data_IF_730736862727
#
_entry.id   IF_730736862727
#
_cell.length_a   1.000
_cell.length_b   1.000
_cell.length_c   1.000
_cell.angle_alpha   90.00
_cell.angle_beta   90.00
_cell.angle_gamma   90.00
#
_symmetry.space_group_name_H-M   'P 1'
#
loop_
_entity.id
_entity.type
_entity.pdbx_description
1 polymer ?
#
# COMPACT_ATOMS: atom_id res chain seq x y z
N UNK A 1 12.12 59.94 31.45
CA UNK A 1 12.30 59.01 29.95
C UNK A 1 14.33 58.95 29.49
N UNK A 2 15.10 58.39 30.13
CA UNK A 2 16.34 58.58 29.30
C UNK A 2 16.72 58.28 27.96
N UNK A 3 16.86 59.26 27.18
CA UNK A 3 17.37 59.66 26.04
C UNK A 3 18.81 59.29 25.75
N UNK A 4 18.89 57.69 25.54
CA UNK A 4 20.14 57.14 25.06
C UNK A 4 20.28 57.82 23.78
N UNK A 5 20.68 59.23 24.06
CA UNK A 5 21.26 59.82 22.53
C UNK A 5 22.89 59.96 22.37
N UNK A 6 23.24 58.81 22.69
CA UNK A 6 24.91 58.42 22.75
C UNK A 6 24.81 58.12 20.86
N UNK A 7 25.71 58.53 20.26
CA UNK A 7 25.58 57.91 18.96
C UNK A 7 26.17 56.76 18.72
N UNK A 8 24.69 56.27 18.75
CA UNK A 8 24.95 54.78 18.50
C UNK A 8 25.55 55.10 16.69
N UNK A 9 26.58 54.47 16.20
CA UNK A 9 27.76 54.07 15.13
C UNK A 9 26.15 53.82 14.33
N UNK A 10 26.42 53.52 13.20
CA UNK A 10 26.10 52.86 11.78
C UNK A 10 25.33 51.58 12.17
N UNK A 11 24.09 51.01 12.41
CA UNK A 11 24.06 49.87 12.49
C UNK A 11 24.25 48.95 11.81
N UNK A 12 24.98 49.28 10.41
CA UNK A 12 25.54 48.11 9.35
C UNK A 12 27.04 48.05 10.58
N UNK A 13 27.74 48.58 11.10
CA UNK A 13 28.94 48.26 11.99
C UNK A 13 29.12 47.13 13.11
N UNK A 14 27.53 46.82 13.62
CA UNK A 14 27.66 45.91 14.47
C UNK A 14 26.80 44.69 14.14
N UNK A 15 26.29 44.81 12.81
CA UNK A 15 25.56 43.44 12.13
C UNK A 15 26.91 42.99 10.80
N UNK A 16 27.02 41.75 10.93
CA UNK A 16 26.92 41.01 9.50
C UNK A 16 26.75 41.64 8.41
N UNK A 17 27.86 41.31 7.24
CA UNK A 17 27.03 41.81 6.00
C UNK A 17 25.84 41.34 5.19
N UNK A 18 25.82 39.72 5.81
CA UNK A 18 25.04 38.70 5.25
C UNK A 18 23.47 39.56 5.93
N UNK A 19 23.67 40.47 6.82
CA UNK A 19 21.44 40.91 6.73
C UNK A 19 21.79 41.82 6.07
N UNK A 20 22.68 42.69 5.15
CA UNK A 20 22.46 44.14 4.32
C UNK A 20 21.41 43.98 3.20
N UNK A 21 20.53 45.04 3.27
CA UNK A 21 19.56 44.83 2.10
C UNK A 21 21.00 44.76 0.78
N UNK A 22 22.03 45.15 0.66
CA UNK A 22 22.57 45.16 -0.96
C UNK A 22 23.06 43.78 -1.13
N UNK A 23 23.31 43.10 0.42
CA UNK A 23 23.15 41.79 0.03
C UNK A 23 22.13 40.65 -0.46
N UNK A 24 21.11 41.33 0.20
CA UNK A 24 19.95 40.73 -0.37
C UNK A 24 19.00 40.77 -1.84
N UNK A 25 19.56 42.27 -2.02
CA UNK A 25 19.49 42.52 -3.92
C UNK A 25 20.37 41.88 -4.63
N UNK A 26 21.43 41.44 -3.81
CA UNK A 26 22.54 40.88 -5.13
C UNK A 26 22.23 39.64 -4.94
N UNK A 27 22.16 38.62 -3.80
CA UNK A 27 21.34 37.56 -3.84
C UNK A 27 20.60 36.84 -4.88
N UNK A 28 19.57 38.14 -5.16
CA UNK A 28 17.85 37.85 -6.09
C UNK A 28 18.01 38.64 -6.88
N UNK A 29 19.39 38.81 -7.39
CA UNK A 29 19.78 40.17 -8.35
C UNK A 29 19.73 39.51 -10.14
N UNK A 30 20.00 37.98 -9.90
CA UNK A 30 19.97 37.17 -10.93
C UNK A 30 18.72 36.40 -11.00
N UNK A 31 18.07 36.78 -12.04
CA UNK A 31 16.75 36.17 -12.05
C UNK A 31 16.82 34.83 -13.90
N UNK A 32 16.26 34.14 -13.32
CA UNK A 32 16.43 33.03 -14.07
C UNK A 32 15.41 33.42 -15.10
N UNK A 33 15.67 33.68 -16.45
CA UNK A 33 13.91 34.18 -16.94
C UNK A 33 13.37 32.90 -17.36
N UNK A 34 12.01 33.07 -17.47
CA UNK A 34 10.86 32.02 -17.79
C UNK A 34 11.81 31.04 -19.00
N UNK A 35 11.53 29.89 -19.34
CA UNK A 35 11.86 29.50 -20.88
C UNK A 35 10.81 29.20 -20.85
N UNK A 36 10.37 29.50 -22.62
CA UNK A 36 9.61 29.41 -22.69
C UNK A 36 8.88 28.08 -23.48
N UNK A 37 8.08 27.49 -22.47
CA UNK A 37 7.59 25.99 -22.43
C UNK A 37 8.69 24.57 -22.52
N UNK A 38 8.45 23.56 -22.37
CA UNK A 38 9.13 22.25 -22.45
C UNK A 38 10.05 22.43 -23.45
N UNK A 39 9.63 22.59 -24.91
CA UNK A 39 10.63 22.66 -25.76
C UNK A 39 11.66 23.04 -25.98
N UNK A 40 12.13 24.23 -25.26
CA UNK A 40 13.50 24.68 -24.92
C UNK A 40 14.30 24.03 -24.15
N UNK A 41 13.42 23.49 -23.01
CA UNK A 41 14.73 22.62 -22.35
C UNK A 41 15.73 21.87 -23.08
N UNK A 42 17.01 21.99 -22.68
CA UNK A 42 17.72 21.73 -22.77
C UNK A 42 17.58 19.72 -22.76
N UNK A 43 17.80 18.81 -23.58
CA UNK A 43 17.38 17.01 -23.20
C UNK A 43 18.58 16.61 -22.10
N UNK A 44 18.12 16.23 -21.49
CA UNK A 44 19.38 15.48 -20.51
C UNK A 44 20.16 14.55 -20.91
N UNK A 45 21.49 14.60 -21.06
CA UNK A 45 22.47 13.64 -21.94
C UNK A 45 22.39 12.40 -21.05
N UNK A 46 21.15 11.85 -20.42
CA UNK A 46 21.11 10.65 -20.22
C UNK A 46 20.74 9.22 -21.36
N UNK A 47 21.52 8.34 -21.58
CA UNK A 47 21.09 7.30 -22.95
C UNK A 47 20.12 6.76 -22.60
N UNK A 48 19.89 6.69 -20.99
CA UNK A 48 17.88 6.29 -20.20
C UNK A 48 17.24 6.86 -20.15
N UNK A 49 16.36 6.15 -20.92
CA UNK A 49 14.91 6.48 -21.05
C UNK A 49 14.54 6.77 -19.93
N UNK A 50 14.22 7.75 -18.73
CA UNK A 50 13.50 7.57 -17.40
C UNK A 50 11.82 7.21 -17.93
N UNK A 51 11.79 5.91 -17.66
CA UNK A 51 10.38 5.71 -17.58
C UNK A 51 9.86 5.97 -15.98
N UNK A 52 8.87 6.13 -15.71
CA UNK A 52 8.24 6.47 -14.48
C UNK A 52 7.66 5.09 -13.98
N UNK A 53 8.06 4.97 -12.46
CA UNK A 53 8.24 3.78 -11.59
C UNK A 53 6.97 2.87 -11.93
N UNK A 54 7.06 1.64 -12.07
CA UNK A 54 5.75 0.80 -12.69
C UNK A 54 4.88 1.20 -11.15
N UNK A 55 4.04 1.74 -11.00
CA UNK A 55 3.41 1.90 -10.21
C UNK A 55 1.90 0.82 -10.08
N UNK A 56 2.34 0.17 -8.71
CA UNK A 56 1.42 -0.96 -8.82
C UNK A 56 0.13 -0.42 -7.94
N UNK A 57 -0.63 -0.26 -8.53
CA UNK A 57 -2.68 0.17 -7.64
C UNK A 57 -2.44 -1.31 -6.84
N UNK A 58 -2.62 -0.97 -5.68
CA UNK A 58 -2.85 -2.15 -4.44
C UNK A 58 -4.37 -2.60 -4.73
N UNK A 59 -4.51 -3.71 -4.39
CA UNK A 59 -5.66 -4.19 -4.81
C UNK A 59 -6.77 -3.49 -4.00
N UNK A 60 -7.59 -2.51 -4.42
CA UNK A 60 -8.33 -1.65 -3.00
C UNK A 60 -8.78 -2.33 -2.64
N UNK A 61 -9.93 -1.85 -1.27
CA UNK A 61 -10.82 -2.85 -0.77
C UNK A 61 -11.64 -3.60 -1.04
N UNK A 62 -11.69 -5.04 -0.77
CA UNK A 62 -12.83 -5.82 -1.69
C UNK A 62 -13.89 -5.19 -1.55
N UNK A 63 -14.48 -5.17 -2.39
CA UNK A 63 -15.72 -4.77 -2.51
C UNK A 63 -16.87 -5.53 -2.08
N UNK A 64 -17.37 -5.01 -0.98
CA UNK A 64 -18.53 -5.66 0.12
C UNK A 64 -19.27 -6.05 -0.77
N UNK A 65 -19.85 -7.40 -1.09
CA UNK A 65 -21.14 -7.93 -1.99
C UNK A 65 -22.10 -7.33 -0.74
N UNK A 66 -23.26 -6.86 -1.77
CA UNK A 66 -24.61 -6.32 -1.33
C UNK A 66 -25.29 -7.92 -0.59
N UNK A 67 -26.01 -7.72 0.41
CA UNK A 67 -26.99 -8.57 0.90
C UNK A 67 -27.63 -8.54 0.29
N UNK A 68 -27.95 -9.63 -1.04
CA UNK A 68 -29.98 -10.22 -1.50
C UNK A 68 -30.60 -9.98 -0.49
N UNK A 69 -31.89 -9.41 -0.80
CA UNK A 69 -33.09 -9.83 -0.14
C UNK A 69 -33.86 -11.51 -0.41
N UNK A 70 -34.46 -11.39 0.55
CA UNK A 70 -34.88 -13.15 0.51
C UNK A 70 -35.49 -13.12 -1.06
N UNK A 71 -36.56 -12.50 -1.62
CA UNK A 71 -37.15 -12.35 -2.66
C UNK A 71 -36.68 -12.61 -3.92
N UNK A 72 -35.35 -11.91 -3.85
CA UNK A 72 -33.94 -11.56 -5.02
C UNK A 72 -33.34 -12.75 -4.73
N UNK A 73 -32.83 -14.24 -3.56
CA UNK A 73 -32.50 -15.31 -3.66
C UNK A 73 -33.73 -16.44 -4.17
N UNK A 74 -34.92 -15.89 -4.35
CA UNK A 74 -36.11 -17.12 -4.90
C UNK A 74 -35.80 -16.67 -6.37
N UNK A 75 -35.80 -15.62 -6.95
CA UNK A 75 -35.94 -15.58 -8.28
C UNK A 75 -34.39 -16.31 -8.86
N UNK A 76 -33.51 -16.56 -8.09
CA UNK A 76 -32.24 -17.11 -8.79
C UNK A 76 -32.22 -18.71 -8.17
N UNK A 77 -33.31 -19.39 -7.58
CA UNK A 77 -33.37 -20.75 -7.35
C UNK A 77 -34.36 -21.12 -8.35
N UNK A 78 -35.37 -20.05 -8.56
CA UNK A 78 -36.41 -20.28 -9.80
C UNK A 78 -36.30 -19.99 -11.01
N UNK A 79 -34.95 -19.34 -11.89
CA UNK A 79 -34.76 -19.07 -12.97
C UNK A 79 -33.10 -19.56 -12.90
N UNK A 80 -33.84 -20.52 -14.06
CA UNK A 80 -32.17 -20.73 -14.81
C UNK A 80 -31.43 -19.96 -16.54
N UNK A 81 -31.75 -18.40 -16.09
CA UNK A 81 -31.93 -17.68 -17.04
C UNK A 81 -31.45 -16.19 -16.52
N UNK A 82 -30.39 -16.01 -16.86
CA UNK A 82 -29.68 -14.14 -16.71
C UNK A 82 -30.88 -13.19 -17.20
N UNK A 83 -31.67 -12.27 -16.85
CA UNK A 83 -32.06 -11.49 -17.35
C UNK A 83 -31.33 -10.05 -17.41
N UNK A 84 -30.61 -10.17 -18.28
CA UNK A 84 -30.47 -9.20 -19.17
C UNK A 84 -31.40 -8.81 -20.39
N UNK A 85 -32.35 -8.29 -20.04
CA UNK A 85 -33.34 -8.12 -21.01
C UNK A 85 -34.29 -6.89 -20.75
N UNK A 86 -34.61 -5.71 -20.73
CA UNK A 86 -35.94 -5.11 -21.07
C UNK A 86 -36.95 -5.78 -22.25
N UNK A 87 -37.87 -6.37 -22.18
CA UNK A 87 -38.52 -6.90 -23.09
C UNK A 87 -40.40 -7.26 -22.58
N UNK A 88 -41.10 -6.68 -23.27
CA UNK A 88 -41.83 -6.13 -23.61
C UNK A 88 -43.21 -6.80 -23.23
N UNK A 89 -44.65 -6.89 -22.94
CA UNK A 89 -45.82 -7.83 -22.30
C UNK A 89 -46.37 -8.52 -23.16
N UNK A 90 -46.11 -9.90 -22.59
CA UNK A 90 -47.44 -10.77 -23.08
C UNK A 90 -48.23 -11.69 -22.54
N UNK A 91 -49.07 -11.87 -22.28
CA UNK A 91 -50.08 -12.43 -21.28
C UNK A 91 -50.35 -14.20 -21.55
N UNK A 92 -50.52 -15.00 -20.77
CA UNK A 92 -50.22 -15.99 -20.37
C UNK A 92 -50.93 -17.54 -21.01
N UNK A 93 -51.00 -18.63 -21.43
CA UNK A 93 -51.40 -19.88 -21.64
C UNK A 93 -50.62 -21.05 -21.48
N UNK A 94 -51.28 -21.81 -20.96
CA UNK A 94 -51.33 -23.15 -21.27
C UNK A 94 -50.42 -24.37 -20.88
N UNK A 95 -50.57 -25.23 -19.53
CA UNK A 95 -50.80 -26.77 -19.14
C UNK A 95 -49.50 -27.45 -19.53
N UNK A 96 -48.68 -28.10 -19.43
CA UNK A 96 -49.14 -29.49 -19.50
C UNK A 96 -48.34 -30.28 -17.80
N UNK A 97 -49.21 -31.50 -17.63
CA UNK A 97 -48.87 -32.11 -17.08
C UNK A 97 -47.93 -33.13 -17.24
N UNK A 98 -47.20 -33.54 -15.62
CA UNK A 98 -46.84 -35.19 -15.29
C UNK A 98 -45.22 -35.25 -15.63
N UNK A 99 -44.24 -34.83 -14.90
CA UNK A 99 -43.35 -36.57 -14.47
C UNK A 99 -42.85 -36.40 -13.33
N UNK A 100 -43.03 -37.03 -12.08
CA UNK A 100 -41.99 -37.65 -11.20
C UNK A 100 -42.07 -39.22 -11.15
N UNK A 101 -40.97 -39.32 -10.67
CA UNK A 101 -39.57 -39.36 -9.95
C UNK A 101 -38.15 -40.22 -10.18
N UNK A 102 -36.85 -39.57 -9.54
CA UNK A 102 -35.65 -39.36 -10.07
C UNK A 102 -34.57 -38.82 -8.95
N UNK A 103 -33.66 -39.66 -8.69
CA UNK A 103 -32.27 -39.51 -8.00
C UNK A 103 -32.11 -39.03 -7.19
N UNK A 104 -32.50 -39.00 -6.21
CA UNK A 104 -31.52 -38.40 -5.51
C UNK A 104 -29.75 -38.92 -4.77
N UNK A 105 -29.38 -38.52 -5.76
CA UNK A 105 -27.41 -39.50 -5.71
C UNK A 105 -26.64 -38.22 -5.66
N UNK A 106 -27.01 -37.24 -5.83
CA UNK A 106 -26.28 -35.34 -5.64
C UNK A 106 -25.71 -35.12 -4.52
N UNK A 107 -26.08 -35.62 -2.89
CA UNK A 107 -26.41 -34.46 -1.88
C UNK A 107 -25.08 -35.01 -1.09
N UNK A 108 -24.35 -36.34 -1.33
CA UNK A 108 -23.83 -37.05 -0.08
C UNK A 108 -22.22 -36.49 -0.74
N UNK A 109 -21.91 -36.59 -1.92
CA UNK A 109 -20.97 -36.49 -2.54
C UNK A 109 -19.96 -34.94 -2.57
N UNK A 110 -21.50 -33.85 -2.50
CA UNK A 110 -21.09 -32.13 -2.51
C UNK A 110 -20.82 -32.12 -1.13
N UNK A 111 -21.19 -32.89 0.09
CA UNK A 111 -20.80 -32.32 1.49
C UNK A 111 -19.61 -32.82 2.06
N UNK A 112 -19.09 -34.02 1.20
CA UNK A 112 -17.77 -34.64 0.89
C UNK A 112 -16.95 -33.35 0.63
N UNK A 113 -16.87 -32.75 -0.48
CA UNK A 113 -15.87 -31.86 -0.95
C UNK A 113 -15.56 -30.66 0.04
N UNK A 114 -17.08 -30.53 0.63
CA UNK A 114 -17.33 -29.18 1.46
C UNK A 114 -16.29 -29.33 2.98
N UNK A 115 -16.70 -30.49 3.32
CA UNK A 115 -15.63 -31.10 4.71
C UNK A 115 -13.92 -30.92 4.28
N UNK A 116 -13.77 -31.69 3.28
CA UNK A 116 -12.12 -31.43 2.28
C UNK A 116 -12.00 -30.53 2.55
N UNK A 117 -12.39 -29.86 1.82
CA UNK A 117 -12.00 -27.83 1.35
C UNK A 117 -11.81 -27.63 2.42
N UNK A 118 -12.35 -27.81 4.22
CA UNK A 118 -11.97 -27.13 5.22
C UNK A 118 -11.15 -27.84 6.25
N UNK A 119 -10.98 -29.02 5.58
CA UNK A 119 -9.62 -29.79 6.23
C UNK A 119 -8.51 -28.93 5.63
N UNK A 120 -8.29 -29.60 4.07
CA UNK A 120 -7.41 -28.65 3.71
C UNK A 120 -6.77 -26.96 4.03
N UNK A 121 -8.13 -26.36 3.97
CA UNK A 121 -7.96 -24.74 4.39
C UNK A 121 -7.10 -24.71 5.77
N UNK A 122 -8.04 -25.94 6.82
CA UNK A 122 -7.08 -25.61 8.18
C UNK A 122 -5.92 -26.09 8.56
N UNK A 123 -5.56 -27.24 7.45
CA UNK A 123 -4.09 -28.11 7.38
C UNK A 123 -3.06 -26.99 6.78
N UNK A 124 -3.56 -25.94 5.92
CA UNK A 124 -2.94 -24.63 4.85
C UNK A 124 -2.74 -23.66 6.50
N UNK A 125 -3.99 -23.37 7.06
CA UNK A 125 -3.34 -22.53 8.27
C UNK A 125 -2.03 -23.09 8.97
N UNK A 126 -2.05 -24.51 9.99
CA UNK A 126 -0.90 -24.95 10.58
C UNK A 126 -0.09 -24.92 9.87
N UNK A 127 0.02 -25.17 8.72
CA UNK A 127 1.51 -25.21 7.73
C UNK A 127 1.97 -24.14 7.79
N UNK A 128 1.44 -22.66 7.84
CA UNK A 128 1.69 -21.40 7.49
C UNK A 128 2.20 -20.54 8.74
N UNK A 129 1.00 -21.33 10.12
CA UNK A 129 1.88 -20.99 11.38
C UNK A 129 2.78 -21.54 11.77
N UNK A 130 2.96 -22.84 11.68
CA UNK A 130 4.56 -23.24 11.78
C UNK A 130 5.81 -22.59 11.24
N UNK A 131 5.85 -22.42 10.04
CA UNK A 131 6.83 -21.71 9.10
C UNK A 131 7.02 -20.59 9.36
N UNK A 132 5.64 -18.80 9.86
CA UNK A 132 6.25 -18.15 10.52
C UNK A 132 6.60 -18.02 12.31
N UNK A 133 6.17 -19.59 12.57
CA UNK A 133 7.15 -19.29 14.00
C UNK A 133 8.56 -20.48 13.93
N UNK A 134 8.72 -21.19 12.69
CA UNK A 134 10.59 -21.43 12.57
C UNK A 134 10.84 -19.61 12.15
N UNK A 135 10.21 -19.18 11.16
CA UNK A 135 11.17 -17.71 11.00
C UNK A 135 11.18 -16.81 12.10
N UNK A 136 10.52 -16.65 13.24
CA UNK A 136 10.46 -16.05 14.29
C UNK A 136 11.46 -16.42 14.70
N UNK A 137 11.80 -17.48 15.17
CA UNK A 137 12.80 -18.34 15.95
C UNK A 137 14.23 -17.89 15.13
N UNK A 138 14.21 -18.11 13.74
CA UNK A 138 16.02 -17.34 12.74
C UNK A 138 15.55 -16.03 13.56
N UNK A 139 14.84 -15.19 13.22
CA UNK A 139 14.74 -13.83 13.61
C UNK A 139 15.15 -13.41 14.76
N UNK A 140 14.97 -14.45 15.57
CA UNK A 140 14.87 -13.91 17.55
C UNK A 140 16.75 -14.35 17.24
N UNK A 141 17.31 -15.15 17.14
CA UNK A 141 18.55 -15.80 17.11
C UNK A 141 19.70 -15.41 16.00
N UNK A 142 18.91 -14.59 14.92
CA UNK A 142 19.88 -13.62 14.48
C UNK A 142 20.16 -12.15 15.10
N UNK A 143 18.89 -11.71 15.79
CA UNK A 143 19.26 -10.70 16.97
C UNK A 143 19.89 -10.95 17.97
N UNK A 144 20.30 -12.25 18.90
CA UNK A 144 21.06 -12.30 19.60
C UNK A 144 22.18 -12.58 18.98
N UNK A 145 22.31 -13.05 17.65
CA UNK A 145 24.21 -13.18 17.30
C UNK A 145 24.27 -11.80 17.52
N UNK A 146 23.11 -10.96 17.11
CA UNK A 146 23.74 -9.52 16.12
C UNK A 146 24.24 -9.03 17.58
N UNK A 147 23.31 -8.95 18.79
CA UNK A 147 23.66 -7.86 20.27
C UNK A 147 24.75 -8.77 20.86
N UNK A 148 25.09 -10.32 20.55
CA UNK A 148 26.61 -10.60 20.62
C UNK A 148 27.53 -10.31 20.27
N UNK A 149 27.49 -10.24 19.07
CA UNK A 149 28.57 -9.57 18.37
C UNK A 149 28.74 -8.45 18.45
N UNK A 150 27.76 -7.41 18.64
CA UNK A 150 27.91 -5.85 18.82
C UNK A 150 28.49 -5.51 20.24
N UNK A 151 28.02 -6.71 21.72
CA UNK A 151 28.69 -6.60 22.87
C UNK A 151 30.20 -6.88 22.93
N UNK A 152 30.99 -7.97 21.75
CA UNK A 152 32.17 -8.21 21.54
C UNK A 152 32.73 -7.14 21.01
N UNK A 153 32.61 -6.52 20.01
CA UNK A 153 33.44 -5.40 19.28
C UNK A 153 33.26 -4.25 20.28
N UNK A 154 32.26 -4.00 20.80
CA UNK A 154 32.22 -2.92 21.86
C UNK A 154 33.29 -2.96 23.28
N UNK A 155 33.31 -4.49 23.58
CA UNK A 155 34.16 -4.97 24.11
C UNK A 155 35.83 -4.64 24.16
N UNK A 156 36.21 -5.08 22.58
CA UNK A 156 37.08 -4.96 22.10
C UNK A 156 37.80 -3.70 22.26
N UNK A 157 36.52 -3.25 21.48
CA UNK A 157 37.03 -1.69 21.07
C UNK A 157 37.22 -0.42 23.14
N UNK A 158 36.57 -1.32 23.89
CA UNK A 158 36.48 -0.85 25.26
C UNK A 158 38.25 -1.32 25.89
N UNK A 159 38.56 -2.33 25.83
CA UNK A 159 40.15 -2.89 26.23
C UNK A 159 40.90 -2.24 25.54
N UNK A 160 41.14 -2.15 24.05
CA UNK A 160 41.76 -1.40 23.49
C UNK A 160 42.32 -0.02 23.95
N UNK A 161 41.30 1.19 24.14
CA UNK A 161 40.99 2.12 24.65
C UNK A 161 41.50 2.03 26.15
N UNK A 162 41.28 1.08 27.14
CA UNK A 162 41.97 1.25 27.84
C UNK A 162 43.24 0.79 28.48
N UNK A 163 43.96 0.05 27.51
CA UNK A 163 45.89 -0.35 27.38
C UNK A 163 46.67 0.82 26.88
N UNK A 164 45.46 1.85 26.23
CA UNK A 164 46.68 2.89 26.01
C UNK A 164 46.44 4.01 26.71
#
# INVERSE_FOLDING_TARGET
MRRNNGAIGIPETFVHECYWLSTWRNMYSFKVDPINGRRMWIKSPCPTTLLPPKHRVPIGRPKKKRRKSATEKEDMIKGNTVSRAQKLLHVPNVTTKDTMPGLAKGSYQLLGRRREKRRMRKEKRRIKEKRMRKENRRRKEKRRIHCKLFYHVMLLFWLNYYVM
#
